data_IF_580005110791
#
_entry.id   IF_580005110791
#
_cell.length_a   1.000
_cell.length_b   1.000
_cell.length_c   1.000
_cell.angle_alpha   90.00
_cell.angle_beta   90.00
_cell.angle_gamma   90.00
#
_symmetry.space_group_name_H-M   'P 1'
#
loop_
_entity.id
_entity.type
_entity.pdbx_description
1 polymer ?
#
# COMPACT_ATOMS: atom_id res chain seq x y z
N UNK A 1 -2.38 15.69 31.51
CA UNK A 1 -3.63 15.17 31.73
C UNK A 1 -4.33 14.98 30.05
N UNK A 2 -4.30 14.10 29.16
CA UNK A 2 -4.82 14.24 28.40
C UNK A 2 -6.00 14.74 27.93
N UNK A 3 -5.73 15.83 26.71
CA UNK A 3 -7.54 16.59 26.53
C UNK A 3 -8.35 15.71 25.62
N UNK A 4 -9.25 16.42 25.77
CA UNK A 4 -10.39 15.65 24.63
C UNK A 4 -10.18 15.96 22.90
N UNK A 5 -9.24 16.27 23.13
CA UNK A 5 -8.77 16.89 21.39
C UNK A 5 -7.62 15.60 21.04
N UNK A 6 -7.17 15.44 22.24
CA UNK A 6 -6.21 14.66 22.16
C UNK A 6 -6.32 13.01 22.40
N UNK A 7 -7.84 12.70 22.84
CA UNK A 7 -8.37 11.70 22.73
C UNK A 7 -8.70 11.46 21.66
N UNK A 8 -9.65 12.08 20.85
CA UNK A 8 -10.10 12.13 19.30
C UNK A 8 -9.04 12.15 18.43
N UNK A 9 -7.86 12.26 18.83
CA UNK A 9 -7.08 12.11 17.76
C UNK A 9 -6.30 10.91 17.68
N UNK A 10 -6.36 9.80 19.02
CA UNK A 10 -5.99 8.74 19.13
C UNK A 10 -6.66 7.89 18.59
N UNK A 11 -8.50 8.21 18.69
CA UNK A 11 -9.53 7.07 18.11
C UNK A 11 -9.32 7.26 16.98
N UNK A 12 -8.75 8.70 16.54
CA UNK A 12 -8.70 8.81 14.58
C UNK A 12 -7.62 7.77 14.38
N UNK A 13 -6.39 8.09 15.02
CA UNK A 13 -5.35 7.52 14.34
C UNK A 13 -5.12 5.40 14.66
N UNK A 14 -6.46 5.40 15.92
CA UNK A 14 -6.42 3.72 15.76
C UNK A 14 -7.44 3.42 14.67
N UNK A 15 -8.31 3.83 14.00
CA UNK A 15 -8.76 3.46 12.94
C UNK A 15 -8.30 3.67 11.91
N UNK A 16 -7.56 4.31 11.31
CA UNK A 16 -6.47 4.49 10.60
C UNK A 16 -5.43 3.43 10.71
N UNK A 17 -4.97 3.21 11.93
CA UNK A 17 -3.71 1.93 12.02
C UNK A 17 -4.69 0.86 12.01
N UNK A 18 -5.83 1.09 12.34
CA UNK A 18 -6.79 -0.77 12.43
C UNK A 18 -6.26 -1.29 11.05
N UNK A 19 -6.50 -0.66 9.81
CA UNK A 19 -6.56 -0.95 8.68
C UNK A 19 -5.51 -1.86 8.10
N UNK A 20 -4.17 -1.19 8.69
CA UNK A 20 -2.93 -2.16 8.71
C UNK A 20 -2.86 -3.35 9.45
N UNK A 21 -3.44 -3.14 10.42
CA UNK A 21 -3.16 -4.33 11.22
C UNK A 21 -3.85 -5.61 10.75
N UNK A 22 -5.25 -5.49 10.14
CA UNK A 22 -6.65 -6.27 9.58
C UNK A 22 -5.74 -6.62 8.81
N UNK A 23 -5.06 -6.55 7.52
CA UNK A 23 -4.69 -6.35 6.37
C UNK A 23 -2.83 -7.05 7.01
N UNK A 24 -2.42 -7.13 8.12
CA UNK A 24 -1.69 -7.53 8.28
C UNK A 24 -1.45 -9.16 9.11
N UNK A 25 -2.82 -9.10 9.51
CA UNK A 25 -3.11 -10.29 10.10
C UNK A 25 -3.50 -10.92 9.47
N UNK A 26 -4.34 -10.99 8.04
CA UNK A 26 -4.97 -11.50 6.91
C UNK A 26 -3.72 -12.09 6.53
N UNK A 27 -2.36 -11.13 6.14
CA UNK A 27 -1.04 -11.99 5.33
C UNK A 27 -0.75 -12.85 5.87
N UNK A 28 -0.44 -12.29 7.59
CA UNK A 28 0.65 -13.17 8.06
C UNK A 28 0.30 -14.29 9.23
N UNK A 29 -1.15 -14.71 8.61
CA UNK A 29 -2.07 -16.14 9.18
C UNK A 29 -1.97 -16.75 8.12
N UNK A 30 -1.89 -16.58 6.54
CA UNK A 30 -1.81 -17.27 5.64
C UNK A 30 -1.09 -18.34 5.80
N UNK A 31 -0.72 -19.50 5.31
CA UNK A 31 0.12 -20.47 4.90
C UNK A 31 0.76 -19.91 3.77
N UNK A 32 0.07 -19.51 2.96
CA UNK A 32 0.05 -19.12 1.82
C UNK A 32 -0.24 -17.83 1.12
N UNK A 33 0.48 -16.69 1.32
CA UNK A 33 -0.22 -15.56 0.61
C UNK A 33 -0.36 -15.43 -0.11
N UNK A 34 -1.60 -15.18 -0.82
CA UNK A 34 -1.82 -15.03 -2.35
C UNK A 34 -1.90 -13.85 -3.12
N UNK A 35 -1.15 -13.62 -3.77
CA UNK A 35 -0.32 -12.35 -4.26
C UNK A 35 -1.48 -11.64 -4.81
N UNK A 36 -3.06 -12.33 -4.98
CA UNK A 36 -3.48 -11.61 -5.44
C UNK A 36 -4.96 -11.03 -4.80
N UNK A 37 -4.50 -10.85 -3.05
CA UNK A 37 -4.90 -10.68 -1.96
C UNK A 37 -4.23 -9.13 -1.63
N UNK A 38 -3.42 -9.27 -1.97
CA UNK A 38 -2.07 -7.98 -1.53
C UNK A 38 -2.82 -6.66 -2.22
N UNK A 39 -3.23 -6.75 -3.56
CA UNK A 39 -3.21 -5.68 -4.68
C UNK A 39 -5.33 -4.89 -3.96
N UNK A 40 -6.36 -5.48 -3.72
CA UNK A 40 -7.10 -5.44 -2.50
C UNK A 40 -6.90 -4.66 -1.30
N UNK A 41 -6.09 -5.32 -0.76
CA UNK A 41 -6.06 -4.83 0.59
C UNK A 41 -5.40 -3.16 0.98
N UNK A 42 -3.77 -3.41 -0.29
CA UNK A 42 -3.12 -2.21 -0.64
C UNK A 42 -4.66 -0.89 -1.08
N UNK A 43 -4.96 -1.55 -1.62
CA UNK A 43 -6.11 -0.52 -2.24
C UNK A 43 -7.22 0.22 -1.03
N UNK A 44 -7.07 -0.80 -0.12
CA UNK A 44 -8.04 -0.17 0.82
C UNK A 44 -7.53 0.32 1.45
N UNK A 45 -5.78 0.12 1.82
CA UNK A 45 -5.11 1.21 2.50
C UNK A 45 -4.93 2.33 2.04
N UNK A 46 -4.80 2.59 0.96
CA UNK A 46 -4.65 3.57 0.23
C UNK A 46 -6.34 4.58 0.01
N UNK A 47 -6.76 3.99 0.50
CA UNK A 47 -8.65 4.53 0.32
C UNK A 47 -8.62 5.38 1.54
N UNK A 48 -8.16 4.97 2.59
CA UNK A 48 -8.08 5.25 3.94
C UNK A 48 -7.10 6.31 3.94
N UNK A 49 -6.19 6.17 3.72
CA UNK A 49 -5.07 7.02 3.94
C UNK A 49 -4.86 8.53 2.87
N UNK A 50 -5.72 8.38 1.89
CA UNK A 50 -5.75 9.88 0.81
C UNK A 50 -6.76 10.47 1.29
N UNK A 51 -6.22 11.84 1.17
CA UNK A 51 -7.15 12.85 1.84
C UNK A 51 -6.82 14.02 0.74
N UNK A 52 -8.15 14.71 0.83
CA UNK A 52 -7.82 15.71 -0.02
C UNK A 52 -6.69 16.37 -0.51
N UNK A 53 -6.24 16.21 0.26
CA UNK A 53 -4.52 17.24 0.55
C UNK A 53 -3.91 16.75 -0.17
N UNK A 54 -4.01 15.10 -0.19
CA UNK A 54 -2.90 14.35 -0.38
C UNK A 54 -2.65 14.48 -2.21
N UNK A 55 -3.86 14.60 -2.52
CA UNK A 55 -3.96 14.80 -4.53
C UNK A 55 -3.11 16.12 -4.69
N UNK A 56 -3.35 17.33 -3.67
CA UNK A 56 -2.45 18.19 -4.40
C UNK A 56 -0.94 18.68 -3.94
N UNK A 57 -0.46 17.50 -3.37
CA UNK A 57 0.93 17.60 -3.17
C UNK A 57 1.79 16.86 -3.63
N UNK A 58 1.99 17.10 -4.53
CA UNK A 58 3.31 16.34 -5.57
C UNK A 58 4.54 17.48 -5.60
N UNK A 59 4.74 17.59 -4.17
CA UNK A 59 6.09 18.13 -4.17
C UNK A 59 6.87 17.99 -3.47
N UNK A 60 8.01 17.78 -4.15
CA UNK A 60 9.26 17.33 -3.88
C UNK A 60 10.13 17.92 -2.29
N UNK A 61 9.68 17.32 -1.59
CA UNK A 61 9.72 18.15 -0.15
C UNK A 61 10.67 16.34 -0.11
N UNK A 62 11.93 16.28 0.95
CA UNK A 62 13.04 15.40 0.98
C UNK A 62 12.41 14.55 2.08
N UNK A 63 12.76 13.24 0.88
CA UNK A 63 12.17 12.01 2.13
C UNK A 63 13.02 11.62 3.16
N UNK A 64 12.56 12.48 4.68
CA UNK A 64 12.37 11.95 5.45
C UNK A 64 11.92 10.63 5.59
N UNK A 65 12.50 9.33 5.31
CA UNK A 65 12.21 8.33 5.33
C UNK A 65 12.50 7.66 6.51
N UNK A 66 11.48 7.98 7.75
CA UNK A 66 11.98 7.32 9.32
C UNK A 66 12.63 6.11 9.42
N UNK A 67 12.41 5.30 8.36
CA UNK A 67 13.10 3.63 8.10
C UNK A 67 14.79 3.42 7.44
N UNK A 68 14.98 4.84 6.59
CA UNK A 68 16.40 4.96 6.16
C UNK A 68 17.15 5.38 7.20
N UNK A 69 16.96 5.94 8.19
CA UNK A 69 18.00 6.16 8.97
C UNK A 69 18.58 5.21 10.13
N UNK A 70 19.34 3.76 9.95
CA UNK A 70 19.90 3.13 10.62
C UNK A 70 20.86 2.45 10.14
N UNK A 71 22.00 3.41 10.04
CA UNK A 71 23.61 3.24 10.19
C UNK A 71 23.66 4.09 11.57
N UNK A 72 22.66 4.01 12.44
CA UNK A 72 23.45 4.56 13.42
C UNK A 72 23.62 3.97 15.00
N UNK A 73 24.65 3.27 15.32
CA UNK A 73 25.36 2.80 16.37
C UNK A 73 24.47 2.76 17.59
N UNK A 74 23.63 1.32 17.67
CA UNK A 74 23.29 1.63 19.08
C UNK A 74 24.46 2.28 19.91
N UNK A 75 23.59 2.95 20.49
CA UNK A 75 24.37 4.25 21.63
C UNK A 75 24.02 5.92 21.22
N UNK A 76 23.11 6.47 21.01
CA UNK A 76 22.56 7.43 21.63
C UNK A 76 21.28 7.63 21.69
N UNK A 77 20.94 7.84 23.23
CA UNK A 77 20.04 8.57 23.93
C UNK A 77 19.62 9.69 22.78
N UNK A 78 18.95 10.18 21.90
CA UNK A 78 18.84 11.28 21.73
C UNK A 78 17.82 11.71 22.65
N UNK A 79 17.98 12.30 23.65
CA UNK A 79 17.11 12.64 24.62
C UNK A 79 16.99 14.37 23.69
N UNK A 80 15.58 14.08 22.50
CA UNK A 80 14.98 15.19 22.26
C UNK A 80 14.21 15.47 24.02
N UNK A 81 14.48 16.72 23.91
CA UNK A 81 13.15 17.24 25.43
C UNK A 81 12.28 17.00 25.06
N UNK A 82 11.20 16.26 25.12
CA UNK A 82 9.73 16.32 24.64
C UNK A 82 9.20 17.05 25.39
N UNK A 83 8.68 17.95 25.63
CA UNK A 83 7.44 18.22 26.82
C UNK A 83 6.53 17.67 27.02
N UNK A 84 6.70 16.14 27.10
CA UNK A 84 5.66 15.21 27.07
C UNK A 84 4.53 16.23 28.43
N UNK A 85 4.76 17.04 29.21
CA UNK A 85 3.84 17.99 30.13
C UNK A 85 2.85 18.18 29.77
N UNK A 86 2.94 19.23 28.37
CA UNK A 86 2.71 20.13 27.40
C UNK A 86 1.63 19.35 26.60
N UNK A 87 0.25 20.08 26.17
CA UNK A 87 -0.82 19.63 25.47
C UNK A 87 -0.47 19.62 23.95
N UNK A 88 -0.27 18.64 23.09
CA UNK A 88 -0.04 18.64 21.94
C UNK A 88 -1.44 19.63 20.98
N UNK A 89 -0.62 20.29 19.90
CA UNK A 89 -1.99 20.60 18.96
C UNK A 89 -2.04 19.69 18.11
N UNK A 90 -3.52 19.39 18.01
CA UNK A 90 -4.20 18.04 17.50
C UNK A 90 -3.96 18.84 15.94
N UNK A 91 -4.62 19.89 15.75
CA UNK A 91 -4.77 20.76 14.43
C UNK A 91 -4.13 20.16 13.39
N UNK A 92 -5.03 19.16 12.68
CA UNK A 92 -4.57 19.14 11.10
C UNK A 92 -3.10 17.66 11.11
N UNK A 93 -2.97 16.82 12.43
CA UNK A 93 -2.05 15.90 12.72
C UNK A 93 -1.99 14.72 12.18
N UNK A 94 -3.65 14.25 11.67
CA UNK A 94 -3.96 13.27 11.42
C UNK A 94 -3.74 13.39 9.47
N UNK A 95 -4.15 14.60 9.01
CA UNK A 95 -3.91 14.82 7.68
C UNK A 95 -2.62 14.47 7.34
N UNK A 96 -1.30 14.74 7.91
CA UNK A 96 0.07 14.83 7.87
C UNK A 96 0.26 13.29 8.06
N UNK A 97 -0.38 12.37 9.67
CA UNK A 97 0.16 11.55 9.32
C UNK A 97 -0.14 10.08 8.09
N UNK A 98 -1.78 10.84 7.76
CA UNK A 98 -2.00 10.26 6.53
C UNK A 98 -1.01 10.40 5.36
N UNK A 99 -0.67 11.39 5.11
CA UNK A 99 0.20 12.31 4.07
C UNK A 99 1.56 11.30 3.79
N UNK A 100 2.15 11.26 4.86
CA UNK A 100 3.48 10.46 4.87
C UNK A 100 3.16 9.23 4.85
N UNK A 101 1.77 8.43 5.84
CA UNK A 101 1.36 7.52 5.36
C UNK A 101 1.32 6.38 3.72
N UNK A 102 0.79 7.90 3.40
CA UNK A 102 0.54 7.83 1.64
C UNK A 102 1.53 7.42 1.04
N UNK A 103 2.69 8.75 1.23
CA UNK A 103 3.96 9.01 0.73
C UNK A 103 4.86 7.62 0.46
N UNK A 104 4.50 6.84 1.54
CA UNK A 104 5.49 5.98 2.26
C UNK A 104 4.50 4.88 1.36
N UNK A 105 3.69 4.55 1.28
CA UNK A 105 2.88 3.19 -0.12
C UNK A 105 3.75 3.59 -1.18
N UNK A 106 3.67 5.07 -1.47
CA UNK A 106 3.70 5.32 -3.09
C UNK A 106 5.12 4.81 -3.04
N UNK A 107 6.51 4.92 -2.32
CA UNK A 107 7.81 4.48 -2.37
C UNK A 107 7.98 3.58 -2.45
N UNK A 108 7.10 2.51 -1.40
CA UNK A 108 7.48 1.01 -1.11
C UNK A 108 6.65 -0.06 -2.21
N UNK A 109 5.64 0.74 -2.81
CA UNK A 109 4.68 0.09 -3.70
C UNK A 109 4.43 0.98 -5.12
N UNK A 110 5.73 1.15 -5.96
CA UNK A 110 5.41 2.49 -7.17
C UNK A 110 4.93 1.37 -8.00
N UNK A 111 4.15 0.47 -7.99
CA UNK A 111 3.63 -0.18 -9.54
C UNK A 111 2.54 -0.98 -9.06
N UNK A 112 1.35 -0.11 -8.81
CA UNK A 112 0.10 -0.52 -8.43
C UNK A 112 -1.34 -0.16 -10.13
N UNK A 113 -0.44 -0.73 -11.00
CA UNK A 113 -0.84 -0.91 -12.38
C UNK A 113 -1.12 -2.87 -12.84
N UNK A 114 -1.42 -2.46 -14.15
CA UNK A 114 -1.53 -3.55 -15.17
C UNK A 114 -1.02 -5.11 -14.54
N UNK A 115 -0.06 -4.72 -14.64
CA UNK A 115 0.86 -6.42 -14.02
C UNK A 115 0.99 -6.69 -12.26
N UNK A 116 0.35 -6.06 -11.49
CA UNK A 116 -0.07 -6.10 -9.87
C UNK A 116 -0.88 -6.75 -9.84
N UNK A 117 -1.94 -6.05 -10.99
CA UNK A 117 -3.62 -7.15 -11.15
C UNK A 117 -3.32 -8.30 -11.11
N UNK A 118 -2.60 -8.81 -12.42
CA UNK A 118 -2.75 -10.42 -12.80
C UNK A 118 -2.78 -11.67 -11.74
N UNK A 119 -2.10 -11.51 -10.72
CA UNK A 119 -2.78 -12.19 -10.07
C UNK A 119 -4.21 -12.20 -8.95
N UNK A 120 -4.23 -11.14 -8.84
CA UNK A 120 -5.86 -10.86 -8.25
C UNK A 120 -7.53 -11.03 -9.65
N UNK A 121 -6.71 -10.56 -11.13
CA UNK A 121 -7.50 -11.08 -11.80
C UNK A 121 -7.95 -13.25 -12.08
N UNK A 122 -6.86 -13.26 -11.95
CA UNK A 122 -6.80 -14.75 -12.11
C UNK A 122 -7.25 -16.00 -10.92
N UNK A 123 -7.70 -14.81 -9.75
CA UNK A 123 -8.26 -15.41 -8.41
C UNK A 123 -9.78 -15.66 -8.67
N UNK A 124 -10.53 -16.30 -8.77
CA UNK A 124 -11.88 -16.54 -8.66
C UNK A 124 -11.97 -15.64 -7.90
N UNK A 125 -12.04 -14.80 -6.42
CA UNK A 125 -12.43 -14.44 -5.50
C UNK A 125 -12.24 -12.52 -6.00
N UNK A 126 -11.08 -12.66 -6.74
CA UNK A 126 -10.86 -11.00 -6.78
C UNK A 126 -10.90 -10.47 -8.87
N UNK A 127 -11.32 -11.69 -9.40
CA UNK A 127 -11.66 -11.77 -10.79
C UNK A 127 -12.23 -10.90 -11.23
N UNK A 128 -13.27 -10.16 -11.03
CA UNK A 128 -13.90 -8.83 -11.15
C UNK A 128 -13.03 -7.39 -11.17
N UNK A 129 -12.15 -7.39 -10.26
CA UNK A 129 -11.32 -6.34 -9.54
C UNK A 129 -11.90 -5.04 -9.49
N UNK A 130 -13.39 -5.38 -8.68
CA UNK A 130 -14.01 -4.22 -7.69
C UNK A 130 -13.43 -2.73 -7.30
N UNK A 131 -12.41 -3.60 -6.70
CA UNK A 131 -11.45 -2.41 -5.72
C UNK A 131 -10.64 -1.33 -6.92
N UNK A 132 -10.31 -1.73 -7.99
CA UNK A 132 -9.73 -0.73 -9.10
C UNK A 132 -10.44 -0.37 -10.01
N UNK A 133 -10.03 0.95 -10.45
CA UNK A 133 -10.94 1.88 -11.28
C UNK A 133 -10.97 0.76 -12.99
N UNK A 134 -12.25 1.31 -13.39
CA UNK A 134 -12.97 0.70 -14.53
C UNK A 134 -11.21 0.68 -16.20
N UNK A 135 -10.84 1.75 -15.61
CA UNK A 135 -9.83 1.99 -16.89
C UNK A 135 -8.61 1.06 -16.76
N UNK A 136 -8.10 0.51 -15.64
CA UNK A 136 -7.07 -0.57 -15.29
C UNK A 136 -7.76 -2.13 -15.16
N UNK A 137 -9.09 -2.01 -15.11
CA UNK A 137 -9.94 -3.20 -14.89
C UNK A 137 -10.03 -3.65 -16.62
N UNK A 138 -10.03 -2.88 -17.52
CA UNK A 138 -10.36 -2.88 -18.89
C UNK A 138 -8.50 -3.50 -19.80
N UNK A 139 -7.60 -2.38 -19.11
CA UNK A 139 -6.32 -2.65 -19.17
C UNK A 139 -5.49 -4.00 -18.85
N UNK A 140 -5.94 -4.62 -18.03
CA UNK A 140 -5.27 -5.76 -16.83
C UNK A 140 -5.97 -6.77 -18.03
N UNK A 141 -6.90 -6.90 -18.45
CA UNK A 141 -7.80 -7.91 -19.15
C UNK A 141 -7.34 -7.79 -20.49
N UNK A 142 -7.02 -6.82 -21.36
CA UNK A 142 -6.48 -6.78 -22.40
C UNK A 142 -4.88 -7.31 -22.34
N UNK A 143 -3.73 -7.28 -21.16
CA UNK A 143 -2.79 -7.46 -20.97
C UNK A 143 -2.39 -8.99 -20.84
N UNK A 144 -3.52 -9.16 -19.86
CA UNK A 144 -3.62 -10.78 -19.69
C UNK A 144 -4.23 -11.90 -20.83
N UNK A 145 -4.70 -11.01 -21.80
CA UNK A 145 -5.11 -12.04 -22.86
C UNK A 145 -3.70 -12.03 -24.12
N UNK A 146 -2.53 -10.64 -23.77
CA UNK A 146 -2.08 -10.53 -24.88
C UNK A 146 -0.78 -12.01 -24.02
N UNK A 147 -0.64 -11.89 -22.80
CA UNK A 147 0.19 -12.69 -22.21
C UNK A 147 -0.02 -14.00 -22.37
N UNK A 148 -1.51 -14.25 -22.84
CA UNK A 148 -2.39 -15.56 -22.60
C UNK A 148 -1.47 -16.53 -24.36
N UNK A 149 -2.10 -15.05 -25.05
CA UNK A 149 -1.83 -15.57 -26.60
C UNK A 149 -0.30 -15.44 -26.85
N UNK A 150 0.62 -14.98 -26.08
CA UNK A 150 1.89 -15.28 -26.64
C UNK A 150 2.38 -16.68 -26.20
N UNK A 151 1.48 -16.86 -24.99
CA UNK A 151 2.36 -18.42 -24.16
C UNK A 151 1.87 -19.29 -25.09
N UNK A 152 0.49 -19.62 -25.85
CA UNK A 152 0.11 -19.88 -26.27
C UNK A 152 0.91 -20.45 -27.90
N UNK A 153 1.37 -19.45 -28.67
CA UNK A 153 2.27 -19.52 -29.61
C UNK A 153 3.46 -20.05 -28.90
N UNK A 154 4.17 -19.41 -27.79
CA UNK A 154 5.53 -20.35 -27.35
C UNK A 154 5.08 -21.85 -27.20
N UNK A 155 4.06 -22.01 -26.64
CA UNK A 155 3.60 -23.90 -26.60
C UNK A 155 3.93 -24.49 -27.91
N UNK A 156 3.10 -23.91 -28.87
CA UNK A 156 2.77 -24.66 -30.41
C UNK A 156 4.33 -24.63 -30.42
N UNK A 157 5.41 -23.97 -31.04
CA UNK A 157 6.69 -23.55 -31.24
C UNK A 157 7.52 -24.76 -30.30
N UNK A 158 7.07 -24.86 -29.45
CA UNK A 158 8.01 -25.72 -28.56
C UNK A 158 7.73 -27.68 -28.60
N UNK A 159 6.65 -27.29 -29.14
CA UNK A 159 5.98 -28.98 -29.66
C UNK A 159 6.41 -29.44 -30.78
N UNK A 160 6.37 -28.49 -31.62
CA UNK A 160 7.07 -28.31 -33.32
C UNK A 160 8.33 -28.82 -33.32
N UNK A 161 9.07 -27.98 -32.33
CA UNK A 161 10.99 -28.35 -31.88
C UNK A 161 11.17 -29.65 -31.39
N UNK A 162 10.10 -30.01 -30.42
CA UNK A 162 10.49 -31.26 -30.01
C UNK A 162 10.19 -32.74 -30.88
N UNK A 163 9.50 -32.62 -31.59
CA UNK A 163 9.13 -33.77 -32.52
C UNK A 163 10.28 -33.85 -34.31
N UNK A 164 10.94 -33.53 -34.02
CA UNK A 164 12.16 -33.16 -35.19
C UNK A 164 13.24 -33.94 -34.32
#
# INVERSE_FOLDING_TARGET
>A
MITDDEWDLIADLTEVLSTFADATEDLGGSKYVTNSMRMPMLMEIIKMVTTDLANNQDSDEEEDDAFENNDAEEGQDSTQNNKINEPINTFSLLDEVKSKLYKNIKKYYPTLFTESLIPSILDPRFKKLDFAPEAQKIETKRHLQELFNNEKVNYQNNQAASST
#
